data_IF_607502113756
#
_entry.id   IF_607502113756
#
_cell.length_a   1.000
_cell.length_b   1.000
_cell.length_c   1.000
_cell.angle_alpha   90.00
_cell.angle_beta   90.00
_cell.angle_gamma   90.00
#
_symmetry.space_group_name_H-M   'P 1'
#
loop_
_entity.id
_entity.type
_entity.pdbx_description
1 polymer ?
#
# COMPACT_ATOMS: atom_id res chain seq x y z
N UNK A 1 -37.24 10.01 -2.28
CA UNK A 1 -37.34 9.60 -0.77
C UNK A 1 -36.68 10.58 0.40
N UNK A 2 -37.31 10.35 1.21
CA UNK A 2 -37.10 11.16 3.07
C UNK A 2 -35.64 10.23 3.37
N UNK A 3 -34.69 11.13 4.26
CA UNK A 3 -33.63 10.91 4.63
C UNK A 3 -33.69 9.69 5.81
N UNK A 4 -35.19 9.24 6.23
CA UNK A 4 -35.50 8.12 7.39
C UNK A 4 -35.21 7.35 6.33
N UNK A 5 -36.06 7.05 4.97
CA UNK A 5 -36.38 6.08 4.19
C UNK A 5 -35.35 5.52 3.13
N UNK A 6 -33.97 6.62 2.83
CA UNK A 6 -33.24 6.39 2.30
C UNK A 6 -32.05 5.29 3.52
N UNK A 7 -32.05 5.54 4.67
CA UNK A 7 -31.27 5.21 5.37
C UNK A 7 -31.32 3.28 6.28
N UNK A 8 -32.97 3.42 6.17
CA UNK A 8 -33.80 2.34 6.08
C UNK A 8 -33.66 1.55 4.70
N UNK A 9 -33.59 1.86 4.21
CA UNK A 9 -33.63 1.20 2.80
C UNK A 9 -31.97 0.86 2.97
N UNK A 10 -31.05 1.98 2.54
CA UNK A 10 -29.60 1.04 2.39
C UNK A 10 -29.34 0.25 3.74
N UNK A 11 -29.64 0.26 5.13
CA UNK A 11 -29.36 -0.31 5.61
C UNK A 11 -29.62 -2.30 5.68
N UNK A 12 -30.97 -2.33 5.83
CA UNK A 12 -32.10 -3.09 5.06
C UNK A 12 -31.58 -3.81 4.11
N UNK A 13 -31.11 -3.31 2.95
CA UNK A 13 -31.40 -4.07 1.55
C UNK A 13 -29.47 -4.12 0.72
N UNK A 14 -29.49 -2.41 1.06
CA UNK A 14 -27.88 -1.96 0.52
C UNK A 14 -26.96 -2.66 1.29
N UNK A 15 -26.93 -2.52 2.58
CA UNK A 15 -26.07 -2.66 3.31
C UNK A 15 -25.76 -4.39 3.31
N UNK A 16 -26.92 -5.15 3.59
CA UNK A 16 -27.16 -6.69 3.30
C UNK A 16 -26.44 -7.50 2.24
N UNK A 17 -26.62 -6.44 1.22
CA UNK A 17 -26.30 -7.32 -0.37
C UNK A 17 -24.99 -6.96 -0.69
N UNK A 18 -24.43 -5.78 0.15
CA UNK A 18 -22.39 -5.70 0.12
C UNK A 18 -22.13 -5.94 1.10
N UNK A 19 -22.54 -6.78 2.27
CA UNK A 19 -22.02 -7.42 3.39
C UNK A 19 -22.03 -9.28 3.13
N UNK A 20 -22.68 -9.51 1.76
CA UNK A 20 -22.68 -10.72 1.30
C UNK A 20 -21.34 -10.82 0.50
N UNK A 21 -20.92 -10.26 -0.01
CA UNK A 21 -19.40 -9.90 -1.25
C UNK A 21 -18.19 -10.72 -0.11
N UNK A 22 -17.98 -11.81 -0.69
CA UNK A 22 -16.93 -12.47 -0.12
C UNK A 22 -15.42 -11.41 0.31
N UNK A 23 -15.21 -11.82 1.52
CA UNK A 23 -13.90 -10.72 2.17
C UNK A 23 -14.42 -9.52 2.93
N UNK A 24 -15.83 -9.18 2.69
CA UNK A 24 -16.38 -8.09 3.45
C UNK A 24 -16.73 -8.45 4.82
N UNK A 25 -15.49 -8.03 5.78
CA UNK A 25 -15.58 -8.10 7.19
C UNK A 25 -17.06 -7.40 8.12
N UNK A 26 -17.43 -5.80 7.80
CA UNK A 26 -18.39 -5.18 8.05
C UNK A 26 -18.30 -4.03 7.22
N UNK A 27 -19.57 -3.31 7.30
CA UNK A 27 -20.04 -2.11 6.28
C UNK A 27 -21.03 -1.12 7.65
N UNK A 28 -20.52 0.18 8.08
CA UNK A 28 -20.83 1.21 8.40
C UNK A 28 -21.24 2.36 8.12
N UNK A 29 -23.00 2.59 8.28
CA UNK A 29 -23.24 3.62 7.75
C UNK A 29 -23.00 4.92 8.64
N UNK A 30 -22.84 5.90 8.01
CA UNK A 30 -22.48 7.31 8.19
C UNK A 30 -23.44 8.37 7.73
N UNK A 31 -24.03 9.25 8.55
CA UNK A 31 -24.79 10.31 8.53
C UNK A 31 -26.06 9.97 8.07
N UNK A 32 -26.16 8.65 8.24
CA UNK A 32 -28.03 8.08 8.38
C UNK A 32 -28.49 8.79 9.03
N UNK A 33 -30.08 9.01 9.29
CA UNK A 33 -31.19 9.21 10.05
C UNK A 33 -32.08 7.77 9.78
N UNK A 34 -31.90 7.35 11.18
CA UNK A 34 -32.54 6.15 11.98
C UNK A 34 -33.83 6.44 12.28
N UNK A 35 -34.65 5.97 11.78
CA UNK A 35 -36.53 6.02 12.59
C UNK A 35 -36.10 5.56 14.08
N UNK A 36 -36.97 6.73 14.57
CA UNK A 36 -37.27 6.53 16.01
C UNK A 36 -38.47 6.88 16.46
N UNK A 37 -39.38 6.29 17.61
CA UNK A 37 -40.56 6.63 18.48
C UNK A 37 -40.36 7.26 19.53
N UNK A 38 -40.13 8.82 19.03
CA UNK A 38 -40.19 9.97 20.23
C UNK A 38 -41.04 9.92 21.19
N UNK A 39 -41.01 9.71 22.37
CA UNK A 39 -42.18 9.49 23.76
C UNK A 39 -41.38 11.25 24.60
N UNK A 40 -42.80 12.44 24.32
CA UNK A 40 -41.96 13.37 24.54
C UNK A 40 -42.93 13.63 26.14
N UNK A 41 -42.60 13.21 27.31
CA UNK A 41 -43.04 13.17 28.77
C UNK A 41 -43.86 14.56 28.81
N UNK A 42 -45.11 14.93 29.45
CA UNK A 42 -45.10 15.97 30.05
C UNK A 42 -45.48 16.14 31.66
N UNK A 43 -44.74 17.12 32.39
CA UNK A 43 -44.20 16.84 33.31
C UNK A 43 -45.85 17.53 34.35
N UNK A 44 -46.34 18.36 34.04
CA UNK A 44 -47.68 18.71 34.40
C UNK A 44 -48.59 17.23 34.16
N UNK A 45 -49.10 17.01 33.27
CA UNK A 45 -49.61 16.03 33.27
C UNK A 45 -49.02 14.80 34.35
N UNK A 46 -48.30 14.27 33.84
CA UNK A 46 -47.38 13.71 35.18
C UNK A 46 -47.80 13.37 36.83
N UNK A 47 -47.51 15.13 37.10
CA UNK A 47 -47.56 15.43 38.66
C UNK A 47 -49.00 15.42 38.55
N UNK A 48 -50.65 15.57 38.11
CA UNK A 48 -51.68 15.34 38.16
C UNK A 48 -51.93 14.28 38.40
N UNK A 49 -51.36 13.08 36.90
CA UNK A 49 -51.78 11.51 37.40
C UNK A 49 -51.04 10.91 38.62
N UNK A 50 -49.80 11.53 39.05
CA UNK A 50 -48.94 11.02 40.36
C UNK A 50 -47.86 9.84 39.75
N UNK A 51 -47.68 10.06 38.62
CA UNK A 51 -46.88 8.95 37.61
C UNK A 51 -45.37 9.95 37.48
N UNK A 52 -44.43 9.23 37.62
CA UNK A 52 -42.75 9.26 37.66
C UNK A 52 -42.18 8.88 36.16
N UNK A 53 -41.40 9.31 35.75
CA UNK A 53 -40.87 9.06 34.64
C UNK A 53 -40.19 7.23 34.55
N UNK A 54 -39.54 6.99 35.55
CA UNK A 54 -39.44 5.89 35.73
C UNK A 54 -40.78 4.61 35.56
N UNK A 55 -41.16 4.61 35.82
CA UNK A 55 -42.70 4.41 35.66
C UNK A 55 -43.04 4.37 34.46
N UNK A 56 -43.25 5.59 33.74
CA UNK A 56 -43.16 5.17 32.21
C UNK A 56 -42.53 4.40 31.03
N UNK A 57 -41.03 4.48 31.50
CA UNK A 57 -39.76 4.31 30.73
C UNK A 57 -39.93 2.48 31.33
N UNK A 58 -40.03 2.21 32.54
CA UNK A 58 -40.51 0.70 32.87
C UNK A 58 -41.48 0.30 32.15
N UNK A 59 -42.62 0.88 31.90
CA UNK A 59 -43.50 0.33 31.28
C UNK A 59 -43.83 0.26 30.03
N UNK A 60 -42.57 0.96 29.28
CA UNK A 60 -42.59 0.80 27.78
C UNK A 60 -41.70 0.05 27.61
N UNK A 61 -40.95 -0.40 28.49
CA UNK A 61 -39.47 -1.31 28.22
C UNK A 61 -40.25 -2.87 28.66
N UNK A 62 -41.19 -2.92 29.46
CA UNK A 62 -41.55 -4.40 29.44
C UNK A 62 -42.64 -4.53 28.45
N UNK A 63 -43.60 -3.76 28.01
CA UNK A 63 -44.64 -4.18 27.69
C UNK A 63 -44.44 -4.00 25.88
N UNK A 64 -42.98 -4.03 24.93
CA UNK A 64 -42.20 -3.19 24.04
C UNK A 64 -41.37 -4.03 23.55
N UNK A 65 -41.46 -4.84 23.91
CA UNK A 65 -40.33 -6.37 23.74
C UNK A 65 -40.66 -7.89 22.93
N UNK A 66 -40.17 -8.51 22.50
CA UNK A 66 -40.47 -10.07 22.12
C UNK A 66 -39.85 -10.86 23.28
N UNK A 67 -40.81 -11.97 23.85
CA UNK A 67 -40.64 -12.55 24.85
C UNK A 67 -40.38 -13.80 24.23
N UNK A 68 -39.15 -14.70 24.34
CA UNK A 68 -39.50 -16.55 23.94
C UNK A 68 -40.11 -17.02 25.41
N UNK A 69 -41.04 -17.83 25.21
CA UNK A 69 -41.83 -18.08 25.87
C UNK A 69 -41.73 -19.26 26.56
N UNK A 70 -41.40 -20.17 25.24
CA UNK A 70 -40.62 -21.97 25.71
C UNK A 70 -40.50 -22.48 24.31
N UNK A 71 -40.52 -23.76 24.29
CA UNK A 71 -39.95 -24.34 23.15
C UNK A 71 -41.08 -25.17 23.34
N UNK A 72 -41.76 -25.65 22.09
CA UNK A 72 -42.69 -27.28 21.48
C UNK A 72 -41.15 -28.05 21.13
N UNK A 73 -41.10 -29.06 21.68
CA UNK A 73 -40.52 -30.15 21.46
C UNK A 73 -41.00 -31.51 20.89
N UNK A 74 -41.05 -31.85 19.53
CA UNK A 74 -41.67 -32.76 18.79
C UNK A 74 -40.46 -33.87 18.35
N UNK A 75 -40.19 -34.63 18.37
CA UNK A 75 -39.46 -36.17 17.88
C UNK A 75 -39.02 -35.98 17.05
N UNK A 76 -39.40 -34.60 15.98
CA UNK A 76 -38.90 -34.24 14.66
C UNK A 76 -38.43 -33.14 14.78
N UNK A 77 -38.69 -32.03 15.71
CA UNK A 77 -38.93 -30.51 15.01
C UNK A 77 -39.01 -29.97 16.60
N UNK A 78 -38.51 -28.94 16.99
CA UNK A 78 -38.17 -28.28 18.30
C UNK A 78 -38.85 -26.54 17.41
N UNK A 79 -39.35 -25.96 18.11
CA UNK A 79 -40.59 -24.65 17.69
C UNK A 79 -40.10 -23.85 18.95
N UNK A 80 -39.69 -22.59 18.76
CA UNK A 80 -39.35 -21.66 19.75
C UNK A 80 -41.32 -20.95 19.52
N UNK A 81 -41.59 -20.65 20.59
CA UNK A 81 -42.77 -19.85 20.57
C UNK A 81 -42.18 -18.37 21.32
N UNK A 82 -42.68 -17.56 20.90
CA UNK A 82 -42.63 -16.22 21.06
C UNK A 82 -43.78 -15.50 21.06
N UNK A 83 -43.97 -14.14 21.99
CA UNK A 83 -44.64 -13.66 21.98
C UNK A 83 -44.00 -12.25 21.34
N UNK A 84 -44.53 -11.72 20.47
CA UNK A 84 -44.08 -10.97 19.17
C UNK A 84 -45.28 -9.56 20.15
N UNK A 85 -44.86 -8.62 21.17
CA UNK A 85 -45.45 -7.50 21.82
C UNK A 85 -45.08 -6.10 21.26
N UNK A 86 -43.88 -5.98 20.13
CA UNK A 86 -43.47 -4.63 20.03
C UNK A 86 -44.25 -4.07 18.97
N UNK A 87 -44.44 -2.87 19.55
CA UNK A 87 -45.39 -2.10 19.08
C UNK A 87 -44.77 -1.56 17.41
N UNK A 88 -45.88 -1.14 16.88
CA UNK A 88 -45.18 -0.98 15.20
C UNK A 88 -45.39 0.37 14.72
N UNK A 89 -46.53 1.05 15.57
CA UNK A 89 -47.55 2.17 14.91
C UNK A 89 -47.30 3.35 16.49
N UNK A 90 -46.73 4.32 16.07
CA UNK A 90 -46.63 5.51 17.60
C UNK A 90 -48.30 5.37 17.83
N UNK A 91 -49.29 5.09 17.25
CA UNK A 91 -50.86 5.35 17.92
C UNK A 91 -51.11 3.94 18.87
N UNK A 92 -50.23 3.17 19.10
CA UNK A 92 -50.17 1.88 19.62
C UNK A 92 -49.89 2.32 20.99
N UNK A 93 -48.78 2.60 21.24
CA UNK A 93 -48.24 3.29 22.36
C UNK A 93 -48.88 4.42 23.03
N UNK A 94 -49.81 5.21 22.34
CA UNK A 94 -50.97 5.96 23.44
C UNK A 94 -51.61 4.96 24.17
N UNK A 95 -51.93 3.45 24.18
CA UNK A 95 -52.89 3.10 24.62
C UNK A 95 -52.14 2.22 25.80
N UNK A 96 -50.64 2.34 25.43
CA UNK A 96 -49.84 1.62 26.85
C UNK A 96 -50.56 2.36 28.30
N UNK A 97 -50.61 0.86 29.43
CA UNK A 97 -50.63 1.24 30.38
C UNK A 97 -49.33 1.68 31.52
N UNK A 98 -49.22 3.09 31.78
CA UNK A 98 -48.07 3.45 32.84
C UNK A 98 -47.97 3.16 34.00
N UNK A 99 -49.53 3.08 34.64
CA UNK A 99 -49.77 3.18 36.25
C UNK A 99 -51.21 3.04 36.17
N UNK A 100 -51.44 2.43 37.64
CA UNK A 100 -52.73 2.15 37.69
C UNK A 100 -53.11 3.43 39.22
N UNK A 101 -54.31 4.37 38.92
CA UNK A 101 -54.29 5.36 40.19
C UNK A 101 -55.61 5.20 40.72
N UNK A 102 -55.98 4.64 41.73
CA UNK A 102 -57.15 3.84 42.69
C UNK A 102 -57.82 3.20 41.34
N UNK A 103 -57.16 2.17 40.76
CA UNK A 103 -57.90 1.26 40.04
C UNK A 103 -57.95 1.56 38.75
N UNK A 104 -58.20 2.71 38.34
CA UNK A 104 -58.26 3.18 37.06
C UNK A 104 -56.82 2.69 36.52
N UNK A 105 -56.82 2.30 34.66
CA UNK A 105 -55.51 2.68 34.41
C UNK A 105 -55.32 4.19 33.43
N UNK A 106 -54.23 4.47 33.93
CA UNK A 106 -53.54 5.61 32.92
C UNK A 106 -52.64 5.17 32.14
N UNK A 107 -52.70 6.17 30.79
CA UNK A 107 -52.41 5.55 29.53
C UNK A 107 -51.36 6.53 29.10
N UNK A 108 -50.62 5.86 28.25
CA UNK A 108 -49.03 6.91 28.37
C UNK A 108 -49.84 8.12 27.54
N UNK A 109 -51.09 8.28 26.25
CA UNK A 109 -51.25 9.46 25.55
C UNK A 109 -51.75 10.66 26.42
N UNK A 110 -52.27 10.13 28.01
CA UNK A 110 -52.65 10.85 28.69
C UNK A 110 -51.36 11.86 29.48
N UNK A 111 -49.90 11.36 29.65
CA UNK A 111 -49.11 11.58 30.19
C UNK A 111 -48.09 12.06 29.58
N UNK A 112 -47.82 11.55 28.25
CA UNK A 112 -46.99 12.01 26.72
C UNK A 112 -47.23 11.92 25.55
N UNK A 113 -46.84 12.53 24.91
CA UNK A 113 -46.89 12.57 23.28
C UNK A 113 -45.96 12.03 22.50
N UNK A 114 -46.71 11.14 21.57
CA UNK A 114 -46.09 10.10 21.07
C UNK A 114 -45.77 10.36 19.62
N UNK A 115 -44.39 10.65 19.02
CA UNK A 115 -44.29 11.33 17.63
C UNK A 115 -43.67 10.03 16.96
N UNK A 116 -43.38 9.91 15.72
CA UNK A 116 -42.84 9.10 15.00
C UNK A 116 -41.81 10.62 14.02
N UNK A 117 -40.43 10.32 14.52
CA UNK A 117 -39.68 10.84 14.11
C UNK A 117 -38.11 10.40 13.86
N UNK A 118 -37.21 11.29 13.79
CA UNK A 118 -35.87 10.65 13.34
C UNK A 118 -34.96 10.49 14.92
N UNK A 119 -34.47 9.66 14.79
CA UNK A 119 -33.17 9.76 16.11
C UNK A 119 -32.40 11.20 16.02
N UNK A 120 -31.58 11.26 16.87
CA UNK A 120 -30.75 12.71 16.79
C UNK A 120 -29.82 12.36 16.12
N UNK A 121 -28.77 13.61 15.27
CA UNK A 121 -27.89 12.95 14.35
C UNK A 121 -26.55 13.01 14.98
N UNK A 122 -26.48 12.10 15.32
CA UNK A 122 -24.91 11.81 15.78
C UNK A 122 -23.50 11.85 14.57
N UNK A 123 -24.27 11.68 13.71
CA UNK A 123 -22.84 11.88 12.40
C UNK A 123 -23.52 12.62 11.19
N UNK A 124 -22.75 13.05 10.34
CA UNK A 124 -22.91 13.97 9.20
C UNK A 124 -21.83 13.66 8.14
N UNK A 125 -22.54 13.15 7.16
CA UNK A 125 -22.06 12.92 5.71
C UNK A 125 -21.84 14.17 4.43
N UNK A 126 -21.06 14.66 4.18
CA UNK A 126 -21.14 15.82 2.72
C UNK A 126 -20.56 14.89 2.29
N UNK A 127 -20.58 15.07 0.77
CA UNK A 127 -20.48 14.86 -0.47
C UNK A 127 -20.35 16.31 -1.45
N UNK A 128 -19.65 16.70 -2.12
CA UNK A 128 -19.70 17.98 -2.73
C UNK A 128 -20.44 19.09 -2.02
N UNK A 129 -20.76 19.48 -0.74
CA UNK A 129 -21.66 20.28 0.02
C UNK A 129 -22.64 19.85 0.39
N UNK A 130 -22.71 18.77 -0.51
CA UNK A 130 -24.30 17.83 -0.35
C UNK A 130 -24.69 16.83 1.29
N UNK A 131 -25.68 17.01 1.65
CA UNK A 131 -26.12 15.76 2.49
C UNK A 131 -25.92 14.68 1.45
N UNK A 132 -25.42 13.34 2.29
CA UNK A 132 -25.43 12.12 1.56
C UNK A 132 -25.15 10.65 2.75
N UNK A 133 -25.69 9.88 2.37
CA UNK A 133 -25.18 8.43 3.07
C UNK A 133 -24.30 7.96 3.12
N UNK A 134 -23.38 7.77 3.87
CA UNK A 134 -21.87 7.02 3.10
C UNK A 134 -21.88 5.72 3.63
N UNK A 135 -21.61 4.91 2.98
CA UNK A 135 -21.22 3.44 3.51
C UNK A 135 -19.66 3.28 3.70
N UNK A 136 -19.43 2.80 4.41
CA UNK A 136 -17.68 2.03 4.35
C UNK A 136 -17.55 0.74 5.18
N UNK A 137 -17.11 0.67 4.07
CA UNK A 137 -16.92 -1.14 3.88
C UNK A 137 -15.51 -1.27 4.73
N UNK A 138 -15.57 -2.30 5.46
CA UNK A 138 -14.49 -2.76 6.06
C UNK A 138 -13.98 -4.34 5.34
N UNK A 139 -12.61 -4.48 4.93
CA UNK A 139 -12.65 -5.87 4.74
C UNK A 139 -12.57 -6.84 5.96
N UNK A 140 -12.07 -7.61 5.64
CA UNK A 140 -11.83 -9.27 6.78
C UNK A 140 -10.44 -9.13 6.37
N UNK A 141 -10.06 -9.49 7.69
CA UNK A 141 -8.43 -9.53 8.04
C UNK A 141 -7.87 -10.66 6.62
N UNK A 142 -6.65 -10.53 6.39
CA UNK A 142 -5.78 -11.77 5.42
C UNK A 142 -6.51 -11.91 4.08
N UNK A 143 -7.94 -11.09 3.76
CA UNK A 143 -8.75 -10.91 2.56
C UNK A 143 -7.72 -9.77 1.53
N UNK A 144 -8.00 -10.23 0.28
CA UNK A 144 -6.87 -9.35 -0.66
C UNK A 144 -8.37 -8.22 -1.15
N UNK A 145 -7.42 -7.34 -0.69
CA UNK A 145 -8.31 -5.81 -0.69
C UNK A 145 -8.58 -5.60 -2.61
N UNK A 146 -8.10 -6.20 -3.70
CA UNK A 146 -8.03 -5.75 -5.00
C UNK A 146 -9.97 -6.80 -5.00
N UNK A 147 -9.98 -7.98 -4.72
CA UNK A 147 -10.62 -9.09 -4.82
C UNK A 147 -11.95 -8.66 -4.35
N UNK A 148 -11.59 -7.72 -2.69
CA UNK A 148 -12.88 -7.40 -2.42
C UNK A 148 -13.55 -6.28 -2.71
N UNK A 149 -12.56 -5.41 -3.38
CA UNK A 149 -12.83 -4.09 -3.86
C UNK A 149 -13.81 -4.39 -5.52
N UNK A 150 -13.19 -5.31 -6.57
CA UNK A 150 -13.66 -5.86 -7.60
C UNK A 150 -15.64 -6.61 -7.50
N UNK A 151 -15.23 -7.42 -6.23
CA UNK A 151 -16.32 -8.32 -5.75
C UNK A 151 -17.68 -6.81 -5.58
N UNK A 152 -16.99 -5.62 -5.00
CA UNK A 152 -18.10 -4.85 -4.15
C UNK A 152 -18.34 -4.01 -5.33
N UNK A 153 -17.64 -3.62 -6.45
CA UNK A 153 -17.84 -2.57 -8.04
C UNK A 153 -19.34 -3.66 -8.86
N UNK A 154 -18.45 -5.31 -9.18
CA UNK A 154 -19.76 -6.27 -9.19
C UNK A 154 -20.83 -5.51 -9.23
N UNK A 155 -21.24 -5.91 -7.54
CA UNK A 155 -22.50 -6.09 -6.91
C UNK A 155 -22.89 -4.46 -6.94
N UNK A 156 -21.96 -3.61 -7.11
CA UNK A 156 -22.92 -1.96 -6.72
C UNK A 156 -23.13 -1.46 -8.40
N UNK A 157 -22.66 -2.59 -9.43
CA UNK A 157 -23.01 -2.35 -11.14
C UNK A 157 -24.52 -3.01 -11.19
N UNK A 158 -24.25 -4.43 -10.50
CA UNK A 158 -25.89 -5.32 -10.39
C UNK A 158 -26.54 -4.54 -9.84
N UNK A 159 -26.39 -3.76 -8.57
CA UNK A 159 -27.73 -3.04 -7.55
C UNK A 159 -27.73 -1.37 -8.62
N UNK A 160 -27.17 -1.10 -9.33
CA UNK A 160 -27.60 0.47 -10.12
C UNK A 160 -29.07 0.22 -10.80
N UNK A 161 -29.35 -1.17 -11.14
CA UNK A 161 -30.51 -1.47 -12.10
C UNK A 161 -32.11 -1.60 -10.61
N UNK A 162 -31.04 -1.95 -9.88
CA UNK A 162 -32.31 -1.37 -8.56
C UNK A 162 -32.55 -0.99 -7.63
N UNK A 163 -31.92 0.78 -7.97
CA UNK A 163 -32.12 1.73 -7.34
C UNK A 163 -33.66 2.26 -7.51
N UNK A 164 -33.73 2.87 -6.03
CA UNK A 164 -34.73 3.73 -6.19
C UNK A 164 -34.93 4.92 -7.13
N UNK A 165 -36.07 5.21 -7.47
CA UNK A 165 -36.00 6.77 -8.48
C UNK A 165 -35.35 7.92 -7.73
N UNK A 166 -34.07 8.28 -8.14
CA UNK A 166 -33.70 9.73 -7.58
C UNK A 166 -32.25 9.29 -6.56
N UNK A 167 -31.91 8.25 -6.59
CA UNK A 167 -30.64 7.86 -5.45
C UNK A 167 -29.61 7.14 -6.21
N UNK A 168 -28.30 7.84 -6.06
CA UNK A 168 -27.47 7.32 -6.92
C UNK A 168 -26.37 6.75 -5.82
N UNK A 169 -25.52 5.71 -6.59
CA UNK A 169 -24.55 4.99 -5.46
C UNK A 169 -23.38 5.25 -6.43
N UNK A 170 -22.26 5.81 -5.91
CA UNK A 170 -21.05 6.18 -6.25
C UNK A 170 -19.82 5.36 -5.43
N UNK A 171 -18.85 5.24 -5.67
CA UNK A 171 -17.73 5.03 -5.09
C UNK A 171 -16.46 5.97 -5.10
N UNK A 172 -16.49 6.51 -3.90
CA UNK A 172 -15.85 8.01 -3.61
C UNK A 172 -14.78 7.42 -3.24
N UNK A 173 -14.07 6.51 -2.59
CA UNK A 173 -12.76 6.01 -2.07
C UNK A 173 -12.46 4.34 -2.85
N UNK A 174 -11.31 4.02 -3.04
CA UNK A 174 -11.07 2.82 -3.46
C UNK A 174 -9.39 2.41 -3.48
N UNK A 175 -9.41 1.90 -2.43
CA UNK A 175 -8.30 1.62 -1.76
C UNK A 175 -7.30 0.66 -2.55
N UNK A 176 -8.07 0.01 -3.61
CA UNK A 176 -7.11 -1.02 -4.54
C UNK A 176 -6.80 0.14 -5.35
N UNK A 177 -7.07 0.89 -5.54
CA UNK A 177 -6.32 1.98 -6.98
C UNK A 177 -4.99 1.98 -6.55
N UNK A 178 -4.36 2.58 -5.19
CA UNK A 178 -2.92 2.63 -4.65
C UNK A 178 -2.39 1.40 -5.06
N UNK A 179 -2.75 0.24 -4.37
CA UNK A 179 -2.32 -1.45 -4.93
C UNK A 179 -2.11 -1.47 -6.15
N UNK A 180 -3.14 -1.53 -6.99
CA UNK A 180 -3.21 -1.18 -8.51
C UNK A 180 -1.93 -0.72 -9.67
N UNK A 181 -1.72 0.32 -8.52
CA UNK A 181 -0.47 1.29 -9.37
C UNK A 181 0.52 1.21 -9.11
N UNK A 182 1.07 0.84 -7.81
CA UNK A 182 2.27 0.18 -7.41
C UNK A 182 2.43 -1.21 -7.86
N UNK A 183 1.46 -1.95 -8.18
CA UNK A 183 1.79 -2.97 -8.56
C UNK A 183 2.28 -3.27 -10.45
N UNK A 184 1.40 -1.92 -11.12
CA UNK A 184 2.18 -1.90 -12.32
C UNK A 184 3.12 -1.25 -12.34
N UNK A 185 3.41 0.11 -11.65
CA UNK A 185 4.88 0.45 -11.54
C UNK A 185 5.78 -0.01 -11.35
N UNK A 186 5.69 -1.28 -10.65
CA UNK A 186 6.50 -2.47 -10.02
C UNK A 186 6.87 -3.25 -11.51
N UNK A 187 5.53 -3.50 -12.16
CA UNK A 187 5.91 -4.46 -13.33
C UNK A 187 6.53 -3.29 -14.59
N UNK A 188 6.30 -2.54 -14.46
CA UNK A 188 6.84 -1.61 -15.63
C UNK A 188 8.56 -0.67 -15.06
N UNK A 189 8.71 -0.78 -14.23
CA UNK A 189 10.20 -0.43 -13.50
C UNK A 189 11.33 -1.66 -13.75
N UNK A 190 10.36 -2.93 -13.76
CA UNK A 190 11.38 -3.68 -13.55
C UNK A 190 11.29 -4.49 -15.36
N UNK A 191 10.23 -4.02 -16.11
CA UNK A 191 10.55 -4.33 -17.55
C UNK A 191 11.48 -3.34 -18.04
N UNK A 192 11.59 -2.09 -17.52
CA UNK A 192 12.25 -0.98 -18.18
C UNK A 192 14.06 -1.33 -17.52
N UNK A 193 13.79 -1.34 -16.24
CA UNK A 193 15.10 -1.76 -15.77
C UNK A 193 15.42 -2.84 -16.61
N UNK A 194 14.57 -3.69 -16.56
CA UNK A 194 15.60 -4.85 -17.21
C UNK A 194 15.90 -4.61 -18.52
N UNK A 195 15.18 -3.67 -19.95
CA UNK A 195 15.34 -3.50 -21.00
C UNK A 195 16.77 -2.90 -20.51
N UNK A 196 16.96 -1.43 -19.84
CA UNK A 196 18.08 -0.67 -19.60
C UNK A 196 19.43 -1.50 -19.72
N UNK A 197 19.23 -2.71 -18.72
CA UNK A 197 20.11 -2.94 -18.66
C UNK A 197 20.86 -3.86 -19.13
N UNK A 198 20.00 -4.64 -20.01
CA UNK A 198 20.38 -5.99 -20.98
C UNK A 198 20.53 -4.76 -21.95
N UNK A 199 20.16 -3.58 -22.35
CA UNK A 199 20.94 -2.65 -23.14
C UNK A 199 22.20 -1.88 -22.80
N UNK A 200 22.31 -2.07 -21.67
CA UNK A 200 23.87 -1.53 -20.87
C UNK A 200 24.69 -2.87 -21.57
N UNK A 201 24.27 -3.47 -21.00
CA UNK A 201 25.59 -5.00 -20.75
C UNK A 201 25.65 -5.31 -22.07
N UNK A 202 25.13 -5.03 -23.34
CA UNK A 202 25.15 -5.28 -24.71
C UNK A 202 25.90 -4.29 -25.09
N UNK A 203 26.00 -3.15 -24.98
CA UNK A 203 26.64 -1.87 -25.26
C UNK A 203 28.29 -2.35 -24.96
N UNK A 204 28.38 -2.70 -23.53
CA UNK A 204 29.71 -2.38 -22.73
C UNK A 204 30.42 -3.83 -23.60
N UNK A 205 29.53 -5.58 -23.29
CA UNK A 205 29.59 -6.42 -23.58
C UNK A 205 30.34 -6.74 -25.29
N UNK A 206 29.09 -6.05 -26.10
CA UNK A 206 29.62 -6.62 -26.88
C UNK A 206 29.02 -8.08 -27.80
N UNK A 207 28.55 -8.24 -26.86
CA UNK A 207 28.43 -9.99 -27.04
C UNK A 207 26.35 -10.33 -26.65
N UNK A 208 26.09 -10.67 -27.40
CA UNK A 208 24.68 -10.73 -26.99
C UNK A 208 24.46 -12.19 -26.13
N UNK A 209 25.16 -13.18 -26.43
CA UNK A 209 25.44 -14.55 -25.20
C UNK A 209 25.32 -13.90 -23.88
N UNK A 210 26.27 -12.67 -23.76
CA UNK A 210 26.76 -12.57 -22.53
C UNK A 210 25.69 -11.97 -22.02
N UNK A 211 24.90 -10.89 -22.62
CA UNK A 211 23.90 -10.38 -22.76
C UNK A 211 22.88 -10.64 -21.97
N UNK A 212 22.57 -12.45 -22.77
CA UNK A 212 21.27 -13.10 -22.29
C UNK A 212 21.34 -13.42 -21.14
N UNK A 213 22.64 -14.15 -21.03
CA UNK A 213 22.97 -14.79 -19.37
C UNK A 213 23.04 -13.93 -18.39
N UNK A 214 23.87 -12.84 -18.55
CA UNK A 214 23.39 -11.64 -17.43
C UNK A 214 22.11 -11.18 -17.07
N UNK A 215 21.55 -11.23 -18.32
CA UNK A 215 19.45 -10.69 -18.24
C UNK A 215 18.56 -11.90 -17.56
N UNK A 216 19.25 -12.90 -17.80
CA UNK A 216 18.24 -14.15 -17.06
C UNK A 216 18.50 -14.32 -15.57
N UNK A 217 19.70 -13.86 -15.01
CA UNK A 217 19.99 -13.26 -13.74
C UNK A 217 18.75 -12.55 -12.72
N UNK A 218 18.36 -11.52 -13.74
CA UNK A 218 17.45 -10.79 -13.05
C UNK A 218 16.33 -11.11 -12.27
N UNK A 219 15.54 -12.13 -13.43
CA UNK A 219 14.11 -12.68 -13.27
C UNK A 219 14.06 -14.15 -12.38
N UNK A 220 15.20 -14.57 -12.24
CA UNK A 220 15.45 -15.70 -11.34
C UNK A 220 16.00 -15.25 -9.83
N UNK A 221 16.70 -14.24 -9.42
CA UNK A 221 16.81 -13.53 -8.65
C UNK A 221 15.44 -13.02 -7.98
N UNK A 222 14.37 -12.45 -8.58
CA UNK A 222 13.13 -11.95 -8.08
C UNK A 222 12.40 -13.34 -7.94
N UNK A 223 12.41 -14.61 -8.56
CA UNK A 223 11.53 -15.25 -8.43
C UNK A 223 11.79 -15.61 -6.79
N UNK A 224 13.49 -15.97 -6.75
CA UNK A 224 13.82 -16.53 -5.62
C UNK A 224 13.53 -15.65 -4.03
N UNK A 225 13.27 -13.97 -4.68
CA UNK A 225 13.32 -12.99 -3.88
C UNK A 225 11.51 -13.37 -3.20
N UNK A 226 10.13 -13.96 -4.20
CA UNK A 226 9.19 -14.15 -4.18
C UNK A 226 8.89 -14.89 -3.10
N UNK A 227 9.76 -16.55 -4.22
CA UNK A 227 9.44 -17.75 -2.64
C UNK A 227 9.96 -17.32 -0.96
N UNK A 228 11.32 -16.68 -1.11
CA UNK A 228 11.45 -16.26 -0.07
C UNK A 228 10.78 -15.45 1.08
N UNK A 229 10.05 -14.79 0.35
CA UNK A 229 9.31 -13.54 0.62
C UNK A 229 7.83 -14.62 1.10
N UNK A 230 7.22 -15.89 0.24
CA UNK A 230 6.13 -16.50 1.00
C UNK A 230 6.97 -17.31 1.74
N UNK A 231 7.91 -17.76 1.76
CA UNK A 231 8.75 -18.34 3.50
C UNK A 231 8.42 -17.90 4.69
N UNK A 232 8.57 -16.36 4.26
CA UNK A 232 8.46 -15.71 5.81
C UNK A 232 7.63 -15.21 5.86
N UNK A 233 6.04 -15.61 5.17
CA UNK A 233 4.62 -14.95 5.74
C UNK A 233 4.77 -13.71 5.17
N UNK A 234 5.31 -12.92 4.10
CA UNK A 234 5.63 -12.38 3.82
C UNK A 234 4.60 -11.50 2.69
N UNK A 235 3.74 -10.36 2.90
CA UNK A 235 2.66 -10.30 1.74
C UNK A 235 3.17 -8.83 0.44
N UNK A 236 2.26 -9.55 -0.25
CA UNK A 236 2.89 -8.42 -1.65
C UNK A 236 1.99 -7.52 -1.53
N UNK A 237 2.49 -6.27 -0.71
CA UNK A 237 2.05 -4.83 -0.12
C UNK A 237 2.76 -3.66 -0.56
N UNK A 238 2.47 -2.46 -0.95
CA UNK A 238 2.75 -1.30 -0.91
C UNK A 238 4.47 -1.32 -0.46
N UNK A 239 5.26 -1.57 0.33
CA UNK A 239 6.02 -1.59 1.14
C UNK A 239 7.16 -2.35 0.34
N UNK A 240 6.97 -3.73 0.28
CA UNK A 240 7.54 -5.09 -0.73
C UNK A 240 7.61 -4.76 -1.62
N UNK A 241 6.85 -4.14 -2.30
CA UNK A 241 7.00 -3.65 -3.84
C UNK A 241 7.61 -2.21 -3.70
N UNK A 242 7.71 -1.59 -2.85
CA UNK A 242 9.13 -0.72 -2.99
C UNK A 242 10.37 -1.25 -2.90
N UNK A 243 10.59 -2.26 -1.76
CA UNK A 243 11.84 -3.07 -1.78
C UNK A 243 12.32 -3.42 -2.85
N UNK A 244 11.46 -4.04 -3.68
CA UNK A 244 11.63 -5.04 -4.96
C UNK A 244 11.90 -4.01 -6.41
N UNK A 245 11.32 -2.81 -6.26
CA UNK A 245 11.42 -1.67 -7.08
C UNK A 245 12.58 -1.60 -7.20
N UNK A 246 13.30 -0.71 -5.72
CA UNK A 246 14.70 -0.46 -5.19
C UNK A 246 15.37 -1.82 -5.55
N UNK A 247 15.59 -2.95 -5.49
CA UNK A 247 16.28 -3.95 -5.56
C UNK A 247 16.80 -3.89 -6.76
N UNK A 248 15.94 -3.73 -8.15
CA UNK A 248 16.01 -4.75 -9.82
C UNK A 248 17.04 -3.07 -9.97
N UNK A 249 18.00 -2.38 -9.46
CA UNK A 249 19.07 -1.58 -9.80
C UNK A 249 20.46 -2.55 -8.80
N UNK A 250 19.79 -3.17 -7.52
CA UNK A 250 21.29 -3.45 -6.95
C UNK A 250 21.01 -4.86 -7.58
N UNK A 251 20.30 -5.87 -7.95
CA UNK A 251 20.28 -6.94 -7.97
C UNK A 251 21.29 -7.72 -9.47
N UNK A 252 21.64 -6.37 -10.64
CA UNK A 252 22.47 -6.51 -11.39
C UNK A 252 23.46 -6.49 -11.36
N UNK A 253 24.04 -5.45 -10.56
CA UNK A 253 25.57 -5.17 -10.56
C UNK A 253 26.71 -5.85 -10.19
N UNK A 254 26.07 -7.17 -9.00
CA UNK A 254 26.95 -8.18 -9.05
C UNK A 254 27.30 -9.41 -10.13
N UNK A 255 26.54 -9.64 -11.02
CA UNK A 255 26.28 -10.00 -12.66
C UNK A 255 27.08 -9.61 -13.35
N UNK A 256 26.79 -8.54 -13.21
CA UNK A 256 27.34 -7.52 -14.40
C UNK A 256 29.45 -7.65 -14.23
N UNK A 257 29.81 -7.19 -13.15
CA UNK A 257 30.92 -7.99 -12.53
C UNK A 257 31.33 -9.09 -13.01
N UNK A 258 31.01 -10.07 -12.11
CA UNK A 258 31.20 -11.39 -12.70
C UNK A 258 31.30 -11.16 -14.10
N UNK A 259 30.37 -11.32 -14.70
CA UNK A 259 30.23 -11.48 -16.51
C UNK A 259 31.87 -10.73 -16.84
N UNK A 260 31.90 -9.62 -16.61
CA UNK A 260 32.88 -8.65 -17.21
C UNK A 260 34.20 -9.75 -16.79
N UNK A 261 34.34 -9.80 -15.76
CA UNK A 261 35.80 -10.82 -15.06
C UNK A 261 35.42 -11.80 -16.15
N UNK A 262 35.18 -12.47 -16.01
CA UNK A 262 34.99 -13.91 -16.59
C UNK A 262 35.47 -13.48 -18.37
N UNK A 263 34.78 -12.71 -19.03
CA UNK A 263 35.34 -12.17 -20.35
C UNK A 263 36.54 -11.56 -20.52
N UNK A 264 37.00 -10.71 -19.51
CA UNK A 264 38.35 -10.65 -19.35
C UNK A 264 39.07 -11.79 -19.68
N UNK A 265 38.73 -13.01 -18.96
CA UNK A 265 39.79 -13.96 -18.72
C UNK A 265 40.20 -14.77 -20.23
N UNK A 266 38.73 -15.07 -20.58
CA UNK A 266 38.73 -15.44 -22.05
C UNK A 266 39.27 -14.58 -23.42
N UNK A 267 39.36 -13.58 -22.88
CA UNK A 267 39.69 -12.18 -23.93
C UNK A 267 41.41 -13.00 -23.80
N UNK A 268 42.18 -13.15 -22.72
CA UNK A 268 43.58 -13.52 -21.93
C UNK A 268 43.97 -14.69 -22.65
N UNK A 269 43.26 -15.27 -22.75
CA UNK A 269 43.17 -16.65 -24.11
C UNK A 269 43.01 -17.89 -23.17
N UNK A 270 42.54 -18.12 -21.99
CA UNK A 270 41.86 -19.28 -21.43
C UNK A 270 40.84 -19.88 -21.59
N UNK A 271 40.55 -21.44 -21.35
CA UNK A 271 38.99 -21.77 -21.95
C UNK A 271 38.17 -21.66 -21.30
N UNK A 272 36.95 -21.72 -21.97
CA UNK A 272 35.89 -21.09 -21.03
C UNK A 272 35.64 -21.48 -19.58
N UNK A 273 35.70 -22.70 -19.44
CA UNK A 273 35.80 -23.17 -18.13
C UNK A 273 36.26 -22.86 -17.11
N UNK A 274 37.95 -22.57 -17.72
CA UNK A 274 39.06 -22.04 -16.66
C UNK A 274 38.94 -20.96 -16.18
N UNK A 275 38.30 -20.01 -17.65
CA UNK A 275 38.18 -18.68 -17.95
C UNK A 275 37.00 -18.20 -16.14
N UNK A 276 35.80 -18.75 -16.29
CA UNK A 276 34.64 -18.78 -15.82
C UNK A 276 35.13 -19.48 -13.99
N UNK A 277 36.26 -20.02 -13.68
CA UNK A 277 36.46 -20.63 -12.14
C UNK A 277 37.56 -19.40 -11.84
N UNK A 278 38.52 -19.32 -12.64
CA UNK A 278 39.69 -17.91 -11.95
C UNK A 278 38.65 -16.53 -12.00
N UNK A 279 37.94 -16.46 -13.19
CA UNK A 279 37.41 -15.19 -13.71
C UNK A 279 36.80 -14.96 -11.70
N UNK A 280 35.61 -16.06 -11.90
CA UNK A 280 34.77 -15.71 -10.63
C UNK A 280 35.52 -15.58 -9.22
N UNK A 281 36.84 -16.64 -9.16
CA UNK A 281 37.48 -16.50 -7.67
C UNK A 281 38.33 -15.20 -7.70
N UNK A 282 38.37 -14.59 -8.88
CA UNK A 282 39.34 -13.63 -8.27
C UNK A 282 38.58 -11.78 -7.79
N UNK A 283 37.00 -11.64 -8.02
CA UNK A 283 36.54 -11.05 -7.90
C UNK A 283 35.54 -11.71 -6.79
N UNK A 284 35.62 -12.91 -6.35
CA UNK A 284 34.82 -12.98 -4.94
C UNK A 284 34.81 -12.94 -4.02
N UNK A 285 36.01 -11.93 -3.12
CA UNK A 285 36.03 -11.56 -2.13
C UNK A 285 35.08 -10.29 -2.22
N UNK A 286 35.54 -9.34 -3.61
CA UNK A 286 35.14 -8.15 -3.74
C UNK A 286 33.45 -7.94 -4.01
N UNK A 287 33.12 -8.76 -4.87
CA UNK A 287 31.42 -9.29 -4.74
C UNK A 287 30.77 -9.26 -3.36
N UNK A 288 31.36 -10.11 -2.47
CA UNK A 288 30.86 -10.88 -1.00
C UNK A 288 30.85 -9.33 0.11
N UNK A 289 32.17 -8.35 -0.06
CA UNK A 289 32.15 -7.39 0.46
C UNK A 289 30.87 -6.46 0.30
N UNK A 290 30.91 -6.21 -1.18
CA UNK A 290 29.66 -5.10 -1.49
C UNK A 290 28.52 -5.42 -1.18
N UNK A 291 28.17 -6.90 -1.40
CA UNK A 291 26.76 -7.39 -1.12
C UNK A 291 26.45 -7.13 0.83
N UNK A 292 27.52 -7.86 1.03
CA UNK A 292 27.01 -7.69 3.03
C UNK A 292 27.81 -6.55 3.34
N UNK A 293 28.03 -5.26 2.82
CA UNK A 293 27.83 -3.95 2.69
C UNK A 293 26.60 -3.22 2.45
N UNK A 294 25.91 -4.00 1.65
CA UNK A 294 24.03 -3.56 0.97
C UNK A 294 23.50 -4.18 2.52
N UNK A 295 23.87 -5.43 2.96
CA UNK A 295 23.25 -5.90 4.08
C UNK A 295 23.56 -5.08 5.15
N UNK A 296 24.89 -5.01 5.97
CA UNK A 296 24.74 -4.53 7.07
C UNK A 296 23.75 -2.95 7.31
N UNK A 297 23.64 -1.79 5.99
CA UNK A 297 23.27 -0.80 5.79
C UNK A 297 21.35 -1.33 6.17
N UNK A 298 20.70 -2.40 5.24
CA UNK A 298 19.21 -2.94 5.38
C UNK A 298 19.10 -3.55 6.35
N UNK A 299 19.69 -4.91 6.97
CA UNK A 299 19.92 -5.50 7.83
C UNK A 299 19.25 -4.69 9.53
N UNK A 300 19.54 -3.22 9.54
CA UNK A 300 19.19 -2.96 11.09
C UNK A 300 17.96 -2.21 10.98
N UNK A 301 17.43 -1.67 9.29
CA UNK A 301 16.40 -1.07 9.07
C UNK A 301 15.28 -1.89 9.58
N UNK A 302 15.41 -3.50 8.79
CA UNK A 302 14.92 -4.50 9.42
C UNK A 302 14.32 -4.83 10.56
N UNK A 303 15.37 -4.63 11.38
CA UNK A 303 14.98 -4.74 13.04
C UNK A 303 15.07 -3.23 13.78
N UNK A 304 14.36 -2.29 13.23
CA UNK A 304 13.76 -1.10 13.75
C UNK A 304 12.65 -1.53 14.56
N UNK A 305 12.65 -1.07 15.91
CA UNK A 305 11.48 -0.77 16.84
C UNK A 305 10.30 0.02 16.37
N UNK A 306 9.21 -0.53 17.16
CA UNK A 306 7.76 0.72 17.47
C UNK A 306 7.21 0.22 15.93
N UNK A 307 6.54 1.49 15.96
CA UNK A 307 5.14 0.93 14.58
C UNK A 307 5.88 1.48 13.56
N UNK A 308 6.87 2.51 13.53
CA UNK A 308 7.49 2.15 12.32
C UNK A 308 8.57 1.21 11.63
N UNK A 309 8.73 0.38 12.71
CA UNK A 309 9.73 -0.85 12.64
C UNK A 309 8.41 -2.00 12.02
N UNK A 310 7.65 -1.67 12.45
CA UNK A 310 6.74 -3.25 11.44
C UNK A 310 6.82 -2.68 10.63
N UNK A 311 6.58 -1.49 9.50
CA UNK A 311 6.54 -1.32 8.70
C UNK A 311 7.59 -1.71 7.70
N UNK A 312 8.96 -1.32 8.26
CA UNK A 312 9.87 -1.27 7.29
C UNK A 312 10.46 -2.66 7.51
N UNK A 313 10.70 -3.78 9.03
CA UNK A 313 11.09 -4.80 8.71
C UNK A 313 10.54 -5.72 7.55
N UNK A 314 9.13 -5.81 6.88
CA UNK A 314 9.15 -6.23 5.29
C UNK A 314 9.89 -6.02 4.53
N UNK A 315 10.32 -4.43 4.37
CA UNK A 315 11.08 -3.59 3.36
C UNK A 315 12.63 -4.36 3.69
N UNK A 316 13.13 -4.09 4.93
CA UNK A 316 14.69 -4.28 5.05
C UNK A 316 15.21 -5.72 4.40
N UNK A 317 14.32 -6.62 5.37
CA UNK A 317 14.47 -8.00 5.06
C UNK A 317 14.35 -8.74 3.49
N UNK A 318 13.66 -7.80 2.63
CA UNK A 318 13.09 -8.22 0.99
C UNK A 318 14.36 -8.18 0.49
N UNK A 319 14.81 -6.38 0.88
CA UNK A 319 16.32 -6.28 0.27
C UNK A 319 17.20 -7.14 0.83
N UNK A 320 17.10 -7.75 1.83
CA UNK A 320 18.35 -8.43 2.14
C UNK A 320 18.72 -9.77 1.35
N UNK A 321 16.97 -10.11 1.43
CA UNK A 321 16.94 -11.42 0.94
C UNK A 321 17.14 -11.24 -0.76
N UNK A 322 16.84 -10.57 -1.30
CA UNK A 322 17.29 -10.64 -2.31
C UNK A 322 18.34 -10.19 -3.51
N UNK A 323 19.31 -9.53 -2.16
CA UNK A 323 20.73 -9.18 -2.77
C UNK A 323 21.80 -10.51 -2.69
N UNK A 324 21.21 -11.40 -1.17
CA UNK A 324 21.93 -12.57 -1.48
C UNK A 324 21.06 -13.77 -2.00
N UNK A 325 19.99 -13.58 -2.49
CA UNK A 325 19.76 -14.49 -3.33
C UNK A 325 20.53 -14.20 -5.05
N UNK A 326 20.19 -12.56 -4.96
CA UNK A 326 21.02 -12.54 -6.42
C UNK A 326 22.96 -12.17 -6.17
N UNK A 327 23.51 -12.89 -5.01
CA UNK A 327 24.57 -12.95 -5.14
C UNK A 327 24.97 -14.68 -5.57
N UNK A 328 24.01 -15.10 -4.92
CA UNK A 328 24.25 -16.47 -5.16
C UNK A 328 23.84 -17.00 -6.30
N UNK A 329 22.73 -16.12 -7.12
CA UNK A 329 22.79 -16.70 -8.54
C UNK A 329 24.14 -16.26 -9.58
N UNK A 330 24.66 -14.92 -8.84
CA UNK A 330 25.41 -14.43 -9.89
C UNK A 330 26.89 -15.72 -9.79
N UNK A 331 27.27 -16.27 -8.66
CA UNK A 331 28.49 -17.47 -8.10
C UNK A 331 27.82 -18.45 -9.06
N UNK A 332 26.86 -18.45 -9.15
CA UNK A 332 26.43 -19.79 -9.47
C UNK A 332 25.80 -20.04 -11.10
N UNK A 333 25.04 -19.25 -11.13
CA UNK A 333 24.21 -19.26 -12.60
C UNK A 333 25.27 -18.66 -13.95
N UNK A 334 25.82 -17.43 -13.36
CA UNK A 334 26.61 -16.79 -14.65
C UNK A 334 27.91 -17.61 -14.68
N UNK A 335 28.64 -18.03 -14.31
CA UNK A 335 29.56 -18.99 -14.28
C UNK A 335 29.64 -20.01 -15.09
N UNK A 336 28.21 -20.71 -14.70
CA UNK A 336 27.89 -21.76 -15.05
C UNK A 336 27.30 -21.95 -16.58
N UNK A 337 26.86 -20.86 -16.96
CA UNK A 337 26.28 -20.35 -18.09
C UNK A 337 27.68 -19.88 -18.96
N UNK A 338 28.16 -19.35 -18.01
CA UNK A 338 29.04 -19.00 -19.33
C UNK A 338 30.29 -19.89 -19.67
N UNK A 339 30.50 -21.45 -19.05
CA UNK A 339 31.17 -22.20 -19.29
C UNK A 339 30.52 -22.95 -20.31
N UNK A 340 29.44 -23.33 -20.36
CA UNK A 340 28.91 -24.04 -21.76
C UNK A 340 28.35 -23.33 -23.03
N UNK A 341 27.77 -22.04 -22.70
CA UNK A 341 27.32 -21.20 -23.57
C UNK A 341 28.52 -20.32 -23.47
N UNK A 342 30.07 -20.14 -24.03
CA UNK A 342 30.57 -19.03 -24.78
C UNK A 342 30.42 -18.61 -26.01
N UNK A 343 30.80 -17.38 -25.93
CA UNK A 343 30.65 -16.64 -27.33
C UNK A 343 31.91 -16.61 -27.83
N UNK A 344 32.09 -17.16 -29.42
CA UNK A 344 33.24 -17.38 -30.41
C UNK A 344 33.43 -16.20 -30.78
N UNK A 345 32.79 -15.10 -30.36
CA UNK A 345 33.23 -13.68 -30.91
C UNK A 345 34.40 -13.03 -29.94
N UNK A 346 34.05 -13.62 -28.36
CA UNK A 346 35.08 -12.77 -27.62
C UNK A 346 36.52 -13.51 -27.77
N UNK A 347 36.43 -14.79 -28.18
CA UNK A 347 37.76 -15.31 -28.50
C UNK A 347 38.42 -14.87 -29.66
N UNK A 348 37.86 -14.19 -30.54
CA UNK A 348 38.50 -13.25 -31.88
C UNK A 348 38.69 -12.04 -31.45
N UNK A 349 39.36 -11.22 -30.50
CA UNK A 349 39.93 -10.36 -30.38
C UNK A 349 41.51 -10.27 -30.70
N UNK A 350 41.60 -10.09 -32.35
CA UNK A 350 42.80 -9.58 -33.03
C UNK A 350 42.72 -10.57 -34.79
N UNK A 351 41.52 -11.40 -34.81
CA UNK A 351 41.22 -11.51 -36.49
C UNK A 351 40.18 -11.28 -37.07
N UNK A 352 40.55 -10.71 -38.29
CA UNK A 352 39.05 -10.17 -38.62
C UNK A 352 38.27 -11.45 -39.47
N UNK A 353 36.84 -11.24 -38.73
CA UNK A 353 36.06 -11.99 -38.97
C UNK A 353 35.92 -12.06 -40.40
N UNK A 354 36.07 -13.56 -41.17
CA UNK A 354 35.65 -13.98 -42.35
C UNK A 354 34.75 -13.63 -42.58
N UNK A 355 33.63 -13.26 -42.45
CA UNK A 355 32.11 -13.04 -42.89
C UNK A 355 31.53 -11.79 -42.33
N UNK A 356 30.86 -10.86 -43.14
CA UNK A 356 30.71 -9.66 -42.62
C UNK A 356 28.98 -9.35 -42.43
N UNK A 357 28.64 -10.17 -41.02
CA UNK A 357 27.14 -10.27 -41.24
C UNK A 357 26.33 -8.51 -41.37
N UNK A 358 24.54 -9.04 -41.77
CA UNK A 358 24.15 -7.54 -41.69
C UNK A 358 23.74 -6.96 -40.39
N UNK A 359 24.46 -7.84 -38.84
CA UNK A 359 24.86 -7.38 -38.07
C UNK A 359 25.74 -6.71 -37.58
N UNK A 360 27.01 -6.90 -38.30
CA UNK A 360 28.14 -6.34 -38.51
C UNK A 360 27.89 -4.42 -38.90
N UNK A 361 26.95 -4.25 -40.07
CA UNK A 361 26.71 -3.02 -40.55
C UNK A 361 25.91 -2.05 -40.16
N UNK A 362 24.81 -2.28 -39.13
CA UNK A 362 24.49 -1.95 -38.48
C UNK A 362 24.58 -1.35 -36.79
N UNK A 363 24.30 -3.06 -36.23
CA UNK A 363 24.88 -2.99 -34.78
C UNK A 363 26.17 -2.56 -34.57
N UNK A 364 27.31 -2.81 -35.30
CA UNK A 364 28.92 -3.11 -35.05
C UNK A 364 29.20 -1.86 -35.18
N UNK A 365 28.39 -0.90 -36.31
CA UNK A 365 28.96 0.49 -35.75
C UNK A 365 28.38 1.40 -34.58
N UNK A 366 27.31 1.16 -34.29
CA UNK A 366 26.71 2.04 -33.22
C UNK A 366 27.48 1.48 -31.66
N UNK A 367 28.45 -0.61 -31.95
CA UNK A 367 28.73 -1.14 -30.92
C UNK A 367 30.28 0.00 -31.14
N UNK A 368 31.12 -0.20 -32.22
CA UNK A 368 32.33 0.81 -32.37
C UNK A 368 32.11 2.05 -32.10
N UNK A 369 31.42 2.60 -31.88
CA UNK A 369 31.51 4.00 -31.75
C UNK A 369 31.15 3.83 -30.38
N UNK A 370 30.39 3.45 -29.18
CA UNK A 370 30.47 3.62 -28.11
C UNK A 370 32.12 2.82 -27.52
N UNK A 371 33.07 1.77 -28.25
CA UNK A 371 33.69 1.26 -27.70
C UNK A 371 34.68 2.34 -27.99
N UNK A 372 35.23 3.01 -29.14
CA UNK A 372 36.05 3.75 -29.19
C UNK A 372 35.64 5.41 -28.04
N UNK A 373 34.17 5.54 -27.38
CA UNK A 373 34.28 6.55 -26.71
C UNK A 373 34.55 5.83 -25.02
N UNK A 374 34.20 4.45 -25.21
CA UNK A 374 34.93 3.95 -23.72
C UNK A 374 36.21 4.11 -23.54
N UNK A 375 37.02 3.78 -24.82
CA UNK A 375 38.57 3.83 -24.89
C UNK A 375 38.93 5.20 -24.71
N UNK A 376 38.50 6.54 -25.03
CA UNK A 376 38.64 7.34 -25.10
C UNK A 376 38.88 7.95 -23.26
N UNK A 377 37.19 7.75 -22.82
CA UNK A 377 37.06 7.83 -21.56
C UNK A 377 38.20 7.28 -20.34
N UNK A 378 38.32 5.83 -20.95
CA UNK A 378 39.81 5.32 -19.91
C UNK A 378 40.82 5.80 -20.34
N UNK A 379 41.40 6.16 -21.26
CA UNK A 379 42.50 6.99 -21.42
C UNK A 379 42.47 8.50 -20.62
N UNK A 380 41.22 9.07 -20.74
CA UNK A 380 41.11 10.75 -19.95
C UNK A 380 41.19 10.22 -18.64
N UNK A 381 40.71 8.99 -18.25
CA UNK A 381 41.06 8.81 -16.79
C UNK A 381 42.11 8.01 -15.94
N UNK A 382 42.83 7.51 -17.16
CA UNK A 382 44.58 6.81 -16.71
C UNK A 382 45.22 8.44 -16.32
N UNK A 383 45.35 9.79 -17.47
CA UNK A 383 45.61 10.75 -17.30
C UNK A 383 45.62 11.37 -16.17
N UNK A 384 43.91 11.89 -15.64
CA UNK A 384 43.51 12.61 -14.29
C UNK A 384 44.17 11.32 -13.42
N UNK A 385 44.38 10.01 -13.07
CA UNK A 385 44.71 8.98 -12.21
C UNK A 385 46.13 9.31 -12.48
N UNK A 386 47.26 8.93 -13.32
CA UNK A 386 48.34 9.24 -13.80
C UNK A 386 48.99 10.94 -12.41
N UNK A 387 48.03 12.22 -13.32
CA UNK A 387 48.02 13.41 -12.55
C UNK A 387 47.62 13.07 -10.34
N UNK A 388 47.08 12.80 -10.37
CA UNK A 388 46.36 12.37 -9.41
C UNK A 388 47.30 12.06 -8.23
N UNK A 389 47.83 10.50 -9.09
CA UNK A 389 49.34 10.11 -7.65
C UNK A 389 50.41 10.98 -8.13
N UNK A 390 50.86 11.09 -8.94
CA UNK A 390 51.97 12.48 -9.11
C UNK A 390 51.82 13.20 -7.82
N UNK A 391 50.55 14.26 -7.79
CA UNK A 391 50.23 15.53 -7.19
C UNK A 391 49.32 15.08 -6.33
N UNK A 392 49.58 14.21 -5.04
CA UNK A 392 48.68 14.05 -3.80
C UNK A 392 48.62 14.88 -3.21
N UNK A 393 48.88 15.63 -2.74
CA UNK A 393 48.67 17.31 -1.72
C UNK A 393 47.71 17.43 -2.88
N UNK A 394 48.12 18.11 -4.05
CA UNK A 394 47.09 19.00 -4.43
C UNK A 394 45.25 18.41 -4.66
N UNK A 395 45.73 16.93 -4.73
CA UNK A 395 44.66 16.35 -4.85
C UNK A 395 43.73 16.20 -3.18
N UNK A 396 44.80 15.94 -2.84
CA UNK A 396 43.94 16.16 -0.87
C UNK A 396 43.62 17.28 -0.76
N UNK A 397 44.14 18.46 -1.07
CA UNK A 397 43.50 19.93 -1.26
C UNK A 397 42.10 20.19 -1.93
N UNK A 398 42.16 19.87 -3.35
CA UNK A 398 41.22 19.38 -3.85
C UNK A 398 39.89 18.88 -3.32
N UNK A 399 40.10 18.03 -2.64
CA UNK A 399 38.54 16.97 -2.19
C UNK A 399 38.45 17.93 -1.07
N UNK A 400 39.10 18.25 0.21
CA UNK A 400 39.06 19.24 0.85
C UNK A 400 38.60 20.32 0.70
N UNK A 401 38.79 20.81 0.14
CA UNK A 401 38.27 21.78 -0.87
C UNK A 401 36.78 21.79 -1.17
N UNK A 402 36.43 20.95 -1.75
CA UNK A 402 35.33 20.59 -2.49
C UNK A 402 34.38 19.94 -1.34
N UNK A 403 34.66 19.44 -0.41
CA UNK A 403 34.00 19.00 0.95
C UNK A 403 33.55 20.08 1.63
N UNK A 404 34.55 21.26 1.95
CA UNK A 404 34.27 22.36 2.48
C UNK A 404 33.01 23.33 1.92
N UNK A 405 33.40 23.46 0.63
CA UNK A 405 32.66 24.28 -0.28
C UNK A 405 30.87 23.11 -0.19
N UNK A 406 30.52 21.97 0.11
CA UNK A 406 29.35 21.21 0.28
C UNK A 406 28.65 21.49 1.29
N UNK A 407 30.07 21.09 2.41
CA UNK A 407 29.37 21.70 3.85
C UNK A 407 29.16 23.02 4.17
N UNK A 408 29.67 24.39 3.26
CA UNK A 408 29.27 25.81 3.59
C UNK A 408 27.93 26.30 2.97
N UNK A 409 27.65 25.27 1.54
CA UNK A 409 26.62 25.25 0.75
C UNK A 409 25.42 25.01 1.72
N UNK A 410 25.50 23.16 2.31
CA UNK A 410 24.37 22.55 3.02
C UNK A 410 24.10 23.86 4.38
N UNK A 411 24.78 24.09 4.83
CA UNK A 411 24.78 25.03 5.81
C UNK A 411 24.19 26.63 5.76
N UNK A 412 24.29 27.20 4.40
CA UNK A 412 23.75 27.72 3.62
C UNK A 412 22.20 27.88 3.98
N UNK A 413 21.69 26.47 2.88
CA UNK A 413 20.77 25.99 3.08
C UNK A 413 20.14 25.64 3.96
N UNK A 414 20.26 24.71 4.88
CA UNK A 414 20.11 24.78 6.37
C UNK A 414 19.62 26.00 6.65
N UNK A 415 20.14 26.93 6.90
CA UNK A 415 19.94 28.31 7.60
C UNK A 415 19.04 29.35 7.03
N UNK A 416 19.13 28.92 5.38
CA UNK A 416 17.53 29.58 4.74
C UNK A 416 16.63 29.05 4.98
N UNK A 417 16.09 27.54 5.53
CA UNK A 417 15.40 26.31 5.14
C UNK A 417 14.84 26.42 6.92
N UNK A 418 15.07 27.09 8.02
CA UNK A 418 14.81 27.51 9.29
C UNK A 418 13.67 28.67 8.86
N UNK A 419 12.35 28.30 9.52
CA UNK A 419 11.33 29.60 8.97
C UNK A 419 12.00 30.54 10.11
N UNK A 420 12.22 31.61 9.51
CA UNK A 420 12.18 32.73 10.36
C UNK A 420 11.09 33.05 11.47
N UNK A 421 11.55 33.04 12.87
CA UNK A 421 10.68 33.52 13.96
C UNK A 421 9.54 34.42 13.11
N UNK A 422 8.38 34.16 12.91
CA UNK A 422 7.39 35.70 12.64
C UNK A 422 7.00 36.12 14.27
N UNK A 423 8.12 37.33 13.81
CA UNK A 423 7.84 38.36 15.22
C UNK A 423 6.53 38.70 15.46
N UNK A 424 6.11 37.67 16.20
CA UNK A 424 4.64 37.94 17.17
C UNK A 424 4.87 39.65 17.12
N UNK A 425 4.08 40.39 16.50
CA UNK A 425 3.64 41.85 16.31
C UNK A 425 2.58 41.30 17.33
N UNK A 426 2.52 42.43 18.64
CA UNK A 426 1.55 42.30 19.56
C UNK A 426 0.27 42.73 18.73
N UNK A 427 -0.92 41.82 18.80
CA UNK A 427 -2.38 42.47 18.24
C UNK A 427 -2.32 44.47 18.46
N UNK A 428 -2.65 45.20 17.48
CA UNK A 428 -3.16 45.91 17.34
C UNK A 428 -4.82 45.73 18.73
N UNK A 429 -4.58 47.08 19.39
CA UNK A 429 -6.12 46.86 20.17
C UNK A 429 -6.80 47.52 19.72
N UNK A 430 -7.59 46.97 18.23
CA UNK A 430 -8.80 47.22 18.13
C UNK A 430 -9.91 46.29 17.26
N UNK A 431 -9.56 45.36 17.63
CA UNK A 431 -10.30 44.17 17.45
C UNK A 431 -10.42 43.09 18.35
N UNK A 432 -10.95 43.85 19.88
CA UNK A 432 -11.66 43.35 21.18
C UNK A 432 -12.90 42.74 20.22
N UNK A 433 -13.36 41.48 20.39
CA UNK A 433 -14.81 41.17 19.90
C UNK A 433 -15.91 41.49 21.33
N UNK A 434 -17.21 42.29 21.24
CA UNK A 434 -18.06 42.41 21.77
C UNK A 434 -18.45 40.95 21.93
N UNK A 435 -18.56 41.10 23.60
CA UNK A 435 -19.10 39.54 23.88
C UNK A 435 -20.51 40.21 24.04
N UNK A 436 -21.61 39.67 23.18
CA UNK A 436 -23.27 40.38 23.58
C UNK A 436 -23.36 38.90 24.70
N UNK A 437 -24.00 39.81 25.88
CA UNK A 437 -24.58 39.02 26.84
C UNK A 437 -25.96 38.76 26.21
N UNK A 438 -26.52 37.50 26.22
CA UNK A 438 -28.09 37.58 25.79
C UNK A 438 -28.34 37.13 27.13
N UNK A 439 -29.27 37.75 27.71
CA UNK A 439 -30.36 37.55 28.14
C UNK A 439 -31.48 36.84 28.24
#
# INVERSE_FOLDING_TARGET
MTPIELTNWADQVLKKRLENVRGVGSITLVGGTKREINIYLNPQAMEAFGVTADQVVNAVRSENQDLPVGAIRSLQQERIVKIDARMQRPEDFNQLIVARKNGAPVRLGQVASVKDGAQEVDSLALYNGGRTLLLTVQKSQSENTIEVVDGLKKTVTELQAQLPAGVRLEPITDSSRPIRVSVDNVRRTLIEGAFLTVLIVFLFLNSWRSTVITGLTLPIALIGTFLFMNMFGFTINMITLMALSLCVGLLIDDAIVVRENIVRHVQMGKSPYQASLDGTQEIGLAVLATTFSIVAVFLPIGFMGGIIGKFFHEFGVTIVAAVLISMFVSFTLDPMMSSIWHDPAIDAHGKPRANITLYDKTIGRVTGWFDTGTDRLADGYQRILGWALVHKLKTWDWHWASLCSASSWFLCWALNSCPRPTSLKPPSPSTRPSVRRLK
#
